data_IF_291529777955
#
_entry.id   IF_291529777955
#
_cell.length_a   1.000
_cell.length_b   1.000
_cell.length_c   1.000
_cell.angle_alpha   90.00
_cell.angle_beta   90.00
_cell.angle_gamma   90.00
#
_symmetry.space_group_name_H-M   'P 1'
#
loop_
_entity.id
_entity.type
_entity.pdbx_description
1 polymer ?
#
# COMPACT_ATOMS: atom_id res chain seq x y z
N UNK A 1 45.82 83.94 14.97
CA UNK A 1 45.36 84.06 14.07
C UNK A 1 45.47 83.40 13.19
N UNK A 2 45.21 81.58 13.14
CA UNK A 2 45.42 80.79 12.24
C UNK A 2 43.96 80.19 12.01
N UNK A 3 43.15 80.84 11.08
CA UNK A 3 41.88 79.82 9.89
C UNK A 3 42.14 78.68 9.82
N UNK A 4 41.02 77.45 10.19
CA UNK A 4 41.12 76.23 9.51
C UNK A 4 40.09 76.26 7.97
N UNK A 5 40.63 75.67 7.41
CA UNK A 5 40.26 75.51 5.71
C UNK A 5 39.42 74.65 5.95
N UNK A 6 37.80 74.95 5.58
CA UNK A 6 36.55 73.49 5.25
C UNK A 6 36.75 73.43 3.69
N UNK A 7 36.94 71.73 3.60
CA UNK A 7 36.48 71.44 2.21
C UNK A 7 35.29 71.88 1.57
N UNK A 8 34.80 71.47 0.37
CA UNK A 8 33.41 71.55 0.31
C UNK A 8 32.95 69.93 -0.04
N UNK A 9 31.80 70.17 -0.01
CA UNK A 9 30.93 68.73 -0.15
C UNK A 9 31.34 67.91 -1.35
N UNK A 10 31.49 66.86 -1.74
CA UNK A 10 31.61 66.07 -2.80
C UNK A 10 30.24 66.12 -3.94
N UNK A 11 30.01 66.37 -4.83
CA UNK A 11 28.75 66.33 -5.33
C UNK A 11 29.16 64.46 -5.89
N UNK A 12 28.06 63.55 -5.54
CA UNK A 12 27.82 62.63 -6.33
C UNK A 12 27.03 62.70 -7.63
N UNK A 13 28.32 62.70 -8.61
CA UNK A 13 27.97 62.27 -9.94
C UNK A 13 26.87 61.50 -10.77
N UNK A 14 25.82 62.20 -11.40
CA UNK A 14 24.25 61.14 -11.45
C UNK A 14 25.20 60.10 -12.81
N UNK A 15 24.73 59.32 -12.43
CA UNK A 15 25.75 57.71 -13.65
C UNK A 15 24.50 58.24 -14.50
N UNK A 16 25.77 58.15 -16.05
CA UNK A 16 25.07 58.64 -17.36
C UNK A 16 24.17 57.67 -17.53
N UNK A 17 23.21 57.76 -18.46
CA UNK A 17 22.05 56.88 -18.51
C UNK A 17 22.47 55.73 -20.22
N UNK A 18 22.09 54.59 -19.57
CA UNK A 18 22.46 53.69 -20.19
C UNK A 18 22.75 53.96 -22.26
N UNK A 19 23.08 53.61 -22.87
CA UNK A 19 22.90 53.59 -24.44
C UNK A 19 22.17 52.21 -24.59
N UNK A 20 21.16 52.33 -25.33
CA UNK A 20 20.57 51.24 -25.63
C UNK A 20 20.74 51.16 -27.07
N UNK A 21 21.14 49.43 -27.66
CA UNK A 21 21.39 49.24 -28.36
C UNK A 21 20.76 49.30 -29.65
N UNK A 22 19.30 49.51 -29.30
CA UNK A 22 18.57 50.01 -30.73
C UNK A 22 18.85 51.32 -31.23
N UNK A 23 18.71 52.57 -30.12
CA UNK A 23 18.45 53.88 -30.31
C UNK A 23 19.98 54.28 -30.54
N UNK A 24 21.25 53.90 -30.41
CA UNK A 24 22.83 54.29 -30.64
C UNK A 24 23.07 55.29 -29.60
N UNK A 25 22.01 55.86 -29.24
CA UNK A 25 21.89 57.21 -28.05
C UNK A 25 21.38 56.91 -26.34
N UNK A 26 21.96 57.58 -25.41
CA UNK A 26 21.31 57.14 -24.25
C UNK A 26 19.80 57.42 -24.53
N UNK A 27 18.57 56.86 -23.95
CA UNK A 27 17.44 57.23 -23.74
C UNK A 27 16.85 58.20 -23.36
N UNK A 28 15.81 59.07 -24.24
CA UNK A 28 15.27 60.28 -23.29
C UNK A 28 14.65 59.72 -21.92
N UNK A 29 14.56 60.50 -20.93
CA UNK A 29 13.73 60.41 -19.75
C UNK A 29 12.22 59.84 -20.29
N UNK A 30 11.76 60.43 -21.37
CA UNK A 30 10.12 60.22 -21.64
C UNK A 30 10.62 58.70 -22.26
N UNK A 31 11.14 58.67 -23.05
CA UNK A 31 11.02 56.98 -24.13
C UNK A 31 11.80 56.06 -22.59
N UNK A 32 12.60 55.99 -21.37
CA UNK A 32 12.63 55.47 -20.70
C UNK A 32 11.07 55.23 -19.90
N UNK A 33 10.33 56.63 -19.42
CA UNK A 33 9.11 56.32 -19.34
C UNK A 33 8.28 55.36 -19.76
N UNK A 34 8.09 55.76 -20.79
CA UNK A 34 7.15 54.86 -21.31
C UNK A 34 7.90 53.21 -21.96
N UNK A 35 9.21 52.87 -21.88
CA UNK A 35 9.26 51.87 -22.11
C UNK A 35 9.14 50.75 -20.47
N UNK A 36 9.36 51.75 -19.48
CA UNK A 36 9.17 51.23 -17.99
C UNK A 36 7.06 51.21 -18.02
N UNK A 37 6.77 51.52 -18.03
CA UNK A 37 5.04 52.10 -18.38
C UNK A 37 4.28 50.78 -19.22
N UNK A 38 4.98 50.47 -20.31
CA UNK A 38 4.36 49.22 -21.43
C UNK A 38 5.17 48.13 -20.32
N UNK A 39 6.46 48.08 -20.29
CA UNK A 39 6.74 46.55 -19.33
C UNK A 39 6.14 46.49 -18.30
N UNK A 40 5.78 47.65 -17.39
CA UNK A 40 4.60 47.12 -16.34
C UNK A 40 3.06 46.66 -16.43
N UNK A 41 2.46 47.36 -17.84
CA UNK A 41 1.68 47.08 -18.02
C UNK A 41 1.53 45.54 -18.71
N UNK A 42 2.77 45.12 -19.84
CA UNK A 42 2.57 43.79 -19.82
C UNK A 42 2.96 42.96 -18.86
N UNK A 43 3.74 42.92 -17.63
CA UNK A 43 4.07 42.01 -16.52
C UNK A 43 2.86 42.49 -15.34
N UNK A 44 1.85 43.51 -15.74
CA UNK A 44 0.62 43.20 -15.09
C UNK A 44 -0.45 42.17 -15.58
N UNK A 45 -0.47 42.77 -16.63
CA UNK A 45 -1.26 42.00 -17.60
C UNK A 45 -0.66 40.23 -17.48
N UNK A 46 0.21 39.91 -17.07
CA UNK A 46 0.66 38.01 -17.12
C UNK A 46 0.85 37.74 -15.96
N UNK A 47 0.47 38.74 -14.72
CA UNK A 47 0.54 38.48 -13.55
C UNK A 47 -1.31 38.22 -13.10
N UNK A 48 -1.83 37.54 -14.18
CA UNK A 48 -2.82 38.08 -14.07
C UNK A 48 -3.76 36.43 -13.19
N UNK A 49 -4.59 36.62 -12.52
CA UNK A 49 -5.19 35.61 -11.44
C UNK A 49 -6.11 34.62 -12.68
N UNK A 50 -6.31 35.46 -14.19
CA UNK A 50 -6.46 34.76 -14.79
C UNK A 50 -6.19 33.36 -15.69
N UNK A 51 -4.33 33.88 -15.53
CA UNK A 51 -3.75 32.26 -16.12
C UNK A 51 -3.37 30.89 -15.27
N UNK A 52 -3.91 31.72 -13.62
CA UNK A 52 -4.28 30.86 -12.66
C UNK A 52 -5.61 29.86 -12.85
N UNK A 53 -6.23 30.52 -13.21
CA UNK A 53 -7.85 30.15 -13.42
C UNK A 53 -7.50 29.28 -14.79
N UNK A 54 -7.16 29.96 -15.58
CA UNK A 54 -7.51 28.87 -17.38
C UNK A 54 -6.45 28.08 -16.71
N UNK A 55 -5.41 27.78 -16.35
CA UNK A 55 -4.58 26.50 -16.01
C UNK A 55 -4.95 25.45 -14.83
N UNK A 56 -5.64 25.91 -14.21
CA UNK A 56 -6.70 24.92 -12.89
C UNK A 56 -7.63 24.56 -13.99
N UNK A 57 -8.46 25.64 -14.47
CA UNK A 57 -9.86 25.07 -16.02
C UNK A 57 -8.55 23.83 -16.79
N UNK A 58 -7.74 23.95 -17.05
CA UNK A 58 -7.04 22.77 -18.00
C UNK A 58 -6.36 21.88 -17.47
N UNK A 59 -5.85 21.75 -16.16
CA UNK A 59 -6.22 20.46 -15.27
C UNK A 59 -7.06 20.13 -15.27
N UNK A 60 -8.36 20.70 -14.56
CA UNK A 60 -9.57 19.94 -14.31
C UNK A 60 -10.38 19.05 -15.50
N UNK A 61 -9.77 19.92 -16.89
CA UNK A 61 -10.86 19.27 -17.90
C UNK A 61 -9.65 18.06 -18.39
N UNK A 62 -8.43 17.90 -17.95
CA UNK A 62 -7.41 16.70 -18.60
C UNK A 62 -7.98 15.46 -17.36
N UNK A 63 -8.13 15.75 -16.08
CA UNK A 63 -8.42 14.58 -15.08
C UNK A 63 -9.85 14.25 -15.13
N UNK A 64 -10.98 15.37 -15.84
CA UNK A 64 -12.41 14.77 -16.41
C UNK A 64 -12.17 13.73 -17.58
N UNK A 65 -11.41 14.31 -18.77
CA UNK A 65 -11.20 13.24 -19.64
C UNK A 65 -10.08 12.05 -19.12
N UNK A 66 -9.40 11.91 -18.22
CA UNK A 66 -9.00 10.68 -17.88
C UNK A 66 -10.19 10.10 -17.16
N UNK A 67 -10.47 10.70 -16.36
CA UNK A 67 -11.36 9.51 -15.14
C UNK A 67 -12.46 9.33 -15.99
N UNK A 68 -13.53 10.13 -17.52
CA UNK A 68 -14.42 8.89 -18.65
C UNK A 68 -13.59 8.41 -19.51
N UNK A 69 -12.13 8.18 -19.69
CA UNK A 69 -11.41 7.22 -20.53
C UNK A 69 -11.42 6.16 -19.88
N UNK A 70 -11.24 6.47 -18.51
CA UNK A 70 -11.01 4.75 -17.18
C UNK A 70 -12.14 4.37 -17.16
N UNK A 71 -12.56 2.96 -18.16
CA UNK A 71 -13.73 2.46 -17.44
C UNK A 71 -13.98 1.60 -16.27
N UNK A 72 -14.38 2.54 -15.10
CA UNK A 72 -14.23 2.22 -13.93
C UNK A 72 -15.84 0.92 -13.74
N UNK A 73 -15.15 -0.52 -13.79
CA UNK A 73 -16.50 -1.39 -13.60
C UNK A 73 -16.61 -1.47 -12.36
N UNK A 74 -18.17 -1.41 -12.47
CA UNK A 74 -18.82 -1.49 -10.61
C UNK A 74 -18.62 -2.69 -10.72
N UNK A 75 -18.40 -3.74 -11.59
CA UNK A 75 -18.72 -5.13 -10.58
C UNK A 75 -17.64 -5.74 -10.25
N UNK A 76 -17.03 -5.51 -9.38
CA UNK A 76 -15.74 -6.80 -8.82
C UNK A 76 -15.63 -7.38 -9.87
N UNK A 77 -14.03 -7.63 -10.42
CA UNK A 77 -13.77 -8.70 -11.17
C UNK A 77 -13.43 -9.83 -10.00
N UNK A 78 -14.66 -10.22 -10.08
CA UNK A 78 -14.36 -11.81 -8.70
C UNK A 78 -14.10 -12.66 -9.35
N UNK A 79 -12.64 -12.90 -9.77
CA UNK A 79 -12.14 -13.84 -9.98
C UNK A 79 -11.87 -14.57 -8.88
N UNK A 80 -12.79 -15.42 -8.37
CA UNK A 80 -12.63 -16.10 -7.13
C UNK A 80 -11.71 -17.36 -7.84
N UNK A 81 -10.75 -17.48 -6.40
CA UNK A 81 -9.14 -18.36 -7.46
C UNK A 81 -10.00 -19.92 -7.29
N UNK A 82 -10.21 -20.87 -7.64
CA UNK A 82 -10.24 -22.12 -7.52
C UNK A 82 -9.55 -22.81 -6.68
N UNK A 83 -9.32 -22.82 -5.22
CA UNK A 83 -8.33 -23.03 -4.79
C UNK A 83 -8.00 -24.55 -4.57
N UNK A 84 -8.89 -25.68 -4.82
CA UNK A 84 -8.78 -26.79 -4.61
C UNK A 84 -8.59 -27.09 -6.23
N UNK A 85 -8.63 -26.62 -7.29
CA UNK A 85 -7.96 -26.95 -8.18
C UNK A 85 -6.16 -26.84 -8.42
N UNK A 86 -5.80 -25.63 -7.55
CA UNK A 86 -4.51 -25.28 -7.55
C UNK A 86 -3.54 -25.68 -6.87
N UNK A 87 -4.44 -26.71 -5.57
CA UNK A 87 -3.67 -27.36 -4.38
C UNK A 87 -3.45 -28.51 -5.80
N UNK A 88 -4.54 -29.20 -6.23
CA UNK A 88 -4.41 -30.33 -6.63
C UNK A 88 -3.49 -30.57 -7.85
N UNK A 89 -2.95 -29.24 -8.39
CA UNK A 89 -2.42 -29.22 -9.34
C UNK A 89 -0.72 -28.80 -8.86
N UNK A 90 -0.47 -27.99 -7.36
CA UNK A 90 0.75 -27.64 -6.94
C UNK A 90 1.24 -29.24 -6.16
N UNK A 91 -0.15 -30.43 -5.58
CA UNK A 91 0.63 -31.29 -4.95
C UNK A 91 2.16 -32.00 -5.17
N UNK A 92 1.92 -32.39 -6.92
CA UNK A 92 3.22 -32.95 -6.82
C UNK A 92 4.01 -32.61 -6.78
N UNK A 93 4.44 -31.41 -6.39
CA UNK A 93 5.27 -30.17 -6.53
C UNK A 93 6.31 -30.17 -4.83
N UNK A 94 5.48 -31.04 -3.89
CA UNK A 94 5.99 -30.72 -2.73
C UNK A 94 5.34 -32.39 -1.91
N UNK A 95 6.44 -32.55 -0.80
CA UNK A 95 6.01 -33.99 -0.13
C UNK A 95 5.37 -34.07 0.95
N UNK A 96 4.50 -32.90 1.13
CA UNK A 96 3.16 -32.59 2.10
C UNK A 96 2.18 -32.43 1.77
N UNK A 97 1.02 -33.15 2.34
CA UNK A 97 -0.53 -32.87 2.11
C UNK A 97 -0.50 -31.43 2.22
N UNK A 98 -1.17 -30.91 1.27
CA UNK A 98 -1.32 -29.41 1.01
C UNK A 98 -2.95 -29.25 1.43
N UNK A 99 -3.17 -28.34 2.40
CA UNK A 99 -4.63 -27.93 2.99
C UNK A 99 -5.15 -27.30 2.17
N UNK A 100 -6.75 -28.04 1.74
CA UNK A 100 -7.24 -28.23 0.89
C UNK A 100 -9.37 -27.96 1.57
N UNK A 101 -9.39 -27.02 2.33
CA UNK A 101 -10.77 -26.79 2.99
C UNK A 101 -11.81 -27.26 1.81
N UNK A 102 -13.05 -28.24 2.46
CA UNK A 102 -13.85 -28.30 1.46
C UNK A 102 -15.29 -27.48 2.16
N UNK A 103 -14.95 -26.19 1.83
CA UNK A 103 -15.74 -25.20 2.68
C UNK A 103 -17.23 -25.24 1.92
N UNK A 104 -18.32 -24.84 2.64
CA UNK A 104 -19.47 -24.47 1.90
C UNK A 104 -19.74 -23.44 1.15
N UNK A 105 -21.28 -23.46 0.46
CA UNK A 105 -21.32 -22.42 -0.80
C UNK A 105 -21.30 -21.01 -0.02
N UNK A 106 -20.72 -19.95 -0.69
CA UNK A 106 -20.79 -18.56 -0.23
C UNK A 106 -19.31 -18.18 -0.17
N UNK A 107 -18.59 -19.06 0.28
CA UNK A 107 -16.60 -19.43 0.31
C UNK A 107 -16.06 -18.87 -1.45
N UNK A 108 -15.44 -17.58 -1.11
CA UNK A 108 -14.45 -17.33 -2.40
C UNK A 108 -13.24 -17.06 -1.83
N UNK A 109 -11.97 -17.20 -2.94
CA UNK A 109 -10.75 -16.78 -2.49
C UNK A 109 -10.09 -15.86 -3.34
N UNK A 110 -9.39 -14.66 -2.63
CA UNK A 110 -9.20 -13.98 -3.77
C UNK A 110 -8.35 -14.05 -4.58
N UNK A 111 -7.12 -15.24 -3.74
CA UNK A 111 -5.80 -15.64 -3.87
C UNK A 111 -5.32 -16.90 -3.46
N UNK A 112 -4.75 -17.53 -4.25
CA UNK A 112 -3.74 -18.58 -3.51
C UNK A 112 -1.98 -18.66 -4.26
N UNK A 113 -1.05 -18.98 -3.35
CA UNK A 113 0.09 -19.02 -3.73
C UNK A 113 1.04 -20.20 -3.00
N UNK A 114 1.83 -20.58 -3.83
CA UNK A 114 2.61 -21.69 -3.49
C UNK A 114 4.18 -20.90 -3.41
N UNK A 115 5.29 -20.87 -2.60
CA UNK A 115 5.81 -19.24 -2.50
C UNK A 115 7.54 -20.46 -1.72
N UNK A 116 8.56 -19.92 -1.91
CA UNK A 116 9.37 -20.04 -0.95
C UNK A 116 10.14 -18.67 -0.43
N UNK A 117 10.39 -18.56 0.93
CA UNK A 117 11.41 -17.29 0.89
C UNK A 117 12.43 -17.51 0.53
N UNK A 118 13.05 -16.20 1.47
CA UNK A 118 14.84 -16.58 1.64
C UNK A 118 15.26 -17.02 2.26
N UNK A 119 14.51 -17.32 3.38
CA UNK A 119 15.47 -18.49 4.49
C UNK A 119 14.96 -20.24 3.63
N UNK A 120 14.02 -20.17 2.69
CA UNK A 120 13.90 -21.56 2.14
C UNK A 120 12.79 -22.22 2.67
N UNK A 121 11.75 -21.45 3.19
CA UNK A 121 10.75 -22.30 4.03
C UNK A 121 9.27 -21.86 2.93
N UNK A 122 9.30 -23.18 2.25
CA UNK A 122 7.82 -22.98 1.48
C UNK A 122 6.77 -22.76 2.25
N UNK A 123 5.85 -22.03 1.82
CA UNK A 123 4.62 -21.78 2.15
C UNK A 123 3.26 -22.07 0.72
N UNK A 124 2.49 -22.67 1.49
CA UNK A 124 1.15 -22.79 0.76
C UNK A 124 -0.21 -21.69 1.67
N UNK A 125 -0.68 -20.77 0.42
CA UNK A 125 -1.44 -20.12 1.10
C UNK A 125 -3.06 -19.84 0.34
N UNK A 126 -3.63 -19.46 1.22
CA UNK A 126 -5.17 -19.07 0.90
C UNK A 126 -5.66 -18.08 1.29
N UNK A 127 -6.11 -16.99 0.50
CA UNK A 127 -6.68 -15.89 0.52
C UNK A 127 -8.05 -16.26 0.69
N UNK A 128 -9.33 -16.48 2.11
CA UNK A 128 -10.37 -16.48 1.62
C UNK A 128 -11.06 -15.27 2.06
N UNK A 129 -12.63 -15.44 1.51
CA UNK A 129 -13.69 -14.25 1.75
C UNK A 129 -15.13 -15.19 2.52
N UNK A 130 -14.66 -14.89 3.85
CA UNK A 130 -16.79 -15.80 4.02
C UNK A 130 -18.14 -14.69 3.48
N UNK A 131 -19.18 -15.67 3.42
CA UNK A 131 -20.27 -14.95 2.97
C UNK A 131 -20.74 -13.55 3.30
N UNK A 132 -19.96 -13.43 4.46
CA UNK A 132 -20.48 -12.17 5.38
C UNK A 132 -19.42 -11.11 5.06
N UNK A 133 -18.49 -11.63 3.73
CA UNK A 133 -17.03 -10.39 3.40
C UNK A 133 -16.01 -10.21 4.36
N UNK A 134 -15.79 -11.17 5.29
CA UNK A 134 -14.91 -11.08 6.18
C UNK A 134 -13.76 -12.19 5.75
N UNK A 135 -12.47 -11.42 6.12
CA UNK A 135 -11.13 -12.24 5.49
C UNK A 135 -10.60 -13.09 6.49
N UNK A 136 -10.44 -14.39 5.51
CA UNK A 136 -9.03 -15.42 6.78
C UNK A 136 -7.88 -15.63 5.63
N UNK A 137 -7.13 -15.62 5.93
CA UNK A 137 -5.76 -16.61 5.54
C UNK A 137 -5.61 -17.70 6.12
N UNK A 138 -5.50 -18.84 5.31
CA UNK A 138 -4.93 -20.45 5.39
C UNK A 138 -3.57 -20.08 5.01
N UNK A 139 -2.53 -19.92 6.18
CA UNK A 139 -1.20 -20.26 5.56
C UNK A 139 -0.70 -21.54 6.18
N UNK A 140 -0.14 -22.40 5.20
CA UNK A 140 0.79 -23.66 5.89
C UNK A 140 2.14 -23.54 5.33
N UNK A 141 3.18 -23.35 6.11
CA UNK A 141 4.55 -23.37 5.90
C UNK A 141 5.24 -25.26 6.59
N UNK A 142 5.95 -24.81 5.38
CA UNK A 142 6.96 -26.53 5.41
C UNK A 142 7.79 -26.29 5.78
N UNK A 143 8.41 -26.83 6.76
CA UNK A 143 9.53 -27.12 7.81
C UNK A 143 9.98 -25.94 8.40
N UNK A 144 8.92 -25.17 9.16
CA UNK A 144 9.07 -23.97 9.71
C UNK A 144 9.70 -24.00 10.64
N UNK A 145 10.31 -23.02 11.34
CA UNK A 145 10.55 -22.51 12.54
C UNK A 145 10.25 -21.17 13.19
N UNK A 146 10.28 -20.96 14.46
CA UNK A 146 9.74 -19.87 15.26
C UNK A 146 10.00 -18.48 14.78
N UNK A 147 10.98 -18.15 13.92
CA UNK A 147 11.24 -17.16 13.73
C UNK A 147 9.88 -16.52 12.64
N UNK A 148 9.90 -18.00 11.86
CA UNK A 148 8.56 -17.46 10.91
C UNK A 148 7.17 -17.21 11.46
N UNK A 149 6.79 -18.37 12.16
CA UNK A 149 5.62 -18.19 13.11
C UNK A 149 5.68 -16.84 13.77
N UNK A 150 6.84 -16.45 14.60
CA UNK A 150 6.70 -14.55 15.36
C UNK A 150 6.31 -13.97 13.92
N UNK A 151 7.21 -13.95 12.93
CA UNK A 151 6.82 -12.76 11.82
C UNK A 151 5.29 -12.69 11.39
N UNK A 152 4.58 -13.83 11.40
CA UNK A 152 3.62 -14.07 10.78
C UNK A 152 2.10 -12.90 11.97
N UNK A 153 2.63 -13.47 13.55
CA UNK A 153 1.79 -12.99 14.59
C UNK A 153 2.09 -12.10 15.32
N UNK A 154 3.49 -11.13 14.23
CA UNK A 154 3.78 -10.45 14.98
C UNK A 154 4.55 -9.96 16.63
N UNK A 155 5.05 -11.03 16.99
CA UNK A 155 5.58 -11.66 18.23
C UNK A 155 4.69 -11.95 19.03
N UNK A 156 3.19 -12.17 18.54
CA UNK A 156 2.67 -12.56 19.54
C UNK A 156 2.73 -13.87 20.58
N UNK A 157 2.36 -14.05 21.59
CA UNK A 157 2.17 -15.61 22.09
C UNK A 157 0.70 -15.86 22.23
N UNK A 158 0.58 -17.35 22.53
CA UNK A 158 -0.50 -17.89 22.14
C UNK A 158 -1.29 -17.45 23.88
N UNK A 159 -2.78 -17.21 23.39
CA UNK A 159 -3.25 -16.70 24.70
C UNK A 159 -4.49 -18.26 25.45
N UNK A 160 -4.33 -18.72 24.78
CA UNK A 160 -5.24 -20.26 25.12
C UNK A 160 -4.99 -21.46 24.24
N UNK A 161 -5.41 -22.42 24.22
CA UNK A 161 -5.97 -23.66 23.20
C UNK A 161 -7.55 -24.04 23.24
N UNK A 162 -7.63 -24.50 22.03
CA UNK A 162 -8.81 -25.01 21.82
C UNK A 162 -8.87 -26.61 21.73
N UNK A 163 -9.72 -26.87 21.25
CA UNK A 163 -10.00 -28.17 19.90
C UNK A 163 -11.20 -28.27 19.35
N UNK A 164 -10.83 -28.45 17.63
CA UNK A 164 -12.00 -28.10 16.75
C UNK A 164 -11.73 -29.30 16.45
N UNK A 165 -12.95 -30.10 16.27
CA UNK A 165 -13.44 -31.67 15.22
C UNK A 165 -11.90 -32.00 15.24
N UNK A 166 -11.60 -32.37 17.07
CA UNK A 166 -10.33 -33.24 17.35
C UNK A 166 -8.93 -32.41 17.55
N UNK A 167 -8.32 -31.54 16.36
CA UNK A 167 -7.55 -30.50 16.60
C UNK A 167 -7.58 -29.98 17.59
N UNK A 168 -6.38 -30.13 18.00
CA UNK A 168 -5.64 -29.01 19.08
C UNK A 168 -5.43 -27.70 18.48
N UNK A 169 -5.67 -26.83 18.65
CA UNK A 169 -5.07 -25.46 18.46
C UNK A 169 -4.82 -24.67 18.96
N UNK A 170 -3.83 -23.60 19.16
CA UNK A 170 -3.54 -22.73 19.99
C UNK A 170 -3.47 -21.25 19.24
N UNK A 171 -4.31 -20.78 20.41
CA UNK A 171 -5.15 -19.41 19.87
C UNK A 171 -5.02 -18.38 20.36
N UNK A 172 -4.53 -17.29 19.58
CA UNK A 172 -3.88 -15.95 19.47
C UNK A 172 -4.74 -14.89 18.92
N UNK A 173 -4.88 -13.90 20.05
CA UNK A 173 -5.10 -12.67 20.08
C UNK A 173 -4.28 -11.47 20.04
N UNK A 174 -4.80 -10.40 18.96
CA UNK A 174 -3.92 -9.06 18.58
C UNK A 174 -4.41 -8.18 19.65
N UNK A 175 -3.50 -7.59 20.61
CA UNK A 175 -4.33 -6.53 21.98
C UNK A 175 -4.01 -5.51 20.77
N UNK A 176 -3.66 -5.39 19.88
CA UNK A 176 -3.42 -3.67 19.53
C UNK A 176 -4.76 -3.08 18.91
N UNK A 177 -4.59 -1.58 18.86
CA UNK A 177 -6.01 -0.98 18.27
C UNK A 177 -6.04 -1.64 16.74
N UNK A 178 -7.62 -1.21 16.72
CA UNK A 178 -7.74 -1.84 15.20
C UNK A 178 -7.40 -1.74 13.81
N UNK A 179 -6.65 0.03 14.13
CA UNK A 179 -5.87 0.74 12.86
C UNK A 179 -4.61 0.38 13.09
N UNK A 180 -3.91 -0.18 13.76
CA UNK A 180 -2.54 -0.73 14.47
C UNK A 180 -2.29 -2.29 13.96
N UNK A 181 -3.19 -3.20 14.32
CA UNK A 181 -3.22 -4.07 14.25
C UNK A 181 -3.09 -4.96 12.74
N UNK A 182 -3.57 -4.14 11.67
CA UNK A 182 -4.00 -4.99 10.22
C UNK A 182 -5.02 -5.86 10.31
N UNK A 183 -4.08 -7.21 9.24
CA UNK A 183 -5.43 -8.30 9.42
C UNK A 183 -5.38 -9.36 10.13
N UNK A 184 -4.59 -8.95 11.16
CA UNK A 184 -4.31 -10.03 12.73
C UNK A 184 -5.02 -9.82 13.62
N UNK A 185 -6.29 -9.91 13.79
CA UNK A 185 -7.04 -9.84 14.64
C UNK A 185 -7.16 -10.81 16.07
N UNK A 186 -7.13 -12.21 15.21
CA UNK A 186 -7.57 -13.52 15.70
C UNK A 186 -6.60 -14.25 14.74
N UNK A 187 -5.94 -15.58 15.18
CA UNK A 187 -5.38 -16.55 14.87
C UNK A 187 -5.73 -17.94 15.32
N UNK A 188 -5.42 -19.26 14.78
CA UNK A 188 -5.22 -20.47 15.11
C UNK A 188 -4.23 -20.69 14.14
N UNK A 189 -3.44 -21.78 15.50
CA UNK A 189 -2.20 -22.32 14.92
C UNK A 189 -2.36 -23.79 15.80
N UNK A 190 -1.54 -24.31 14.25
CA UNK A 190 -1.39 -26.33 14.57
C UNK A 190 -0.25 -26.81 14.21
N UNK A 191 0.48 -27.06 14.69
CA UNK A 191 1.19 -28.71 13.87
C UNK A 191 1.08 -29.62 13.18
N UNK A 192 1.14 -30.00 12.33
CA UNK A 192 1.01 -30.75 11.53
C UNK A 192 2.28 -31.89 10.63
N UNK A 193 2.47 -33.05 11.49
CA UNK A 193 3.58 -33.31 10.93
C UNK A 193 4.79 -32.57 10.41
N UNK A 194 5.61 -32.13 9.10
CA UNK A 194 6.50 -31.36 8.66
C UNK A 194 5.60 -29.65 8.53
N UNK A 195 4.35 -29.53 8.41
CA UNK A 195 3.62 -28.31 8.36
C UNK A 195 2.96 -27.56 9.29
N UNK A 196 3.48 -26.30 9.58
CA UNK A 196 2.63 -25.16 10.54
C UNK A 196 1.38 -24.77 9.88
N UNK A 197 0.32 -24.92 10.32
CA UNK A 197 -0.64 -24.34 9.94
C UNK A 197 -1.41 -23.17 10.83
N UNK A 198 -1.49 -21.80 10.13
CA UNK A 198 -2.05 -21.03 10.51
C UNK A 198 -3.22 -20.06 10.00
N UNK A 199 -4.52 -20.21 10.73
CA UNK A 199 -5.47 -19.89 10.39
C UNK A 199 -5.19 -17.84 10.73
N UNK A 200 -5.48 -17.26 9.93
CA UNK A 200 -5.67 -15.41 10.28
C UNK A 200 -6.08 -14.85 9.95
N UNK A 201 -6.62 -13.56 10.28
CA UNK A 201 -7.48 -13.00 10.03
C UNK A 201 -8.20 -12.05 10.83
N UNK A 202 -9.14 -11.16 9.91
CA UNK A 202 -10.10 -10.23 11.04
C UNK A 202 -11.38 -10.73 11.65
N UNK A 203 -11.62 -11.47 10.76
CA UNK A 203 -13.06 -12.03 11.26
C UNK A 203 -13.34 -12.60 12.42
N UNK A 204 -14.37 -13.20 13.06
CA UNK A 204 -14.55 -13.39 14.20
C UNK A 204 -14.22 -14.92 14.47
N UNK A 205 -14.47 -15.36 15.89
CA UNK A 205 -14.14 -17.15 15.89
C UNK A 205 -14.96 -18.00 15.79
N UNK A 206 -16.24 -18.06 15.27
CA UNK A 206 -17.38 -18.42 15.01
C UNK A 206 -16.85 -19.04 13.44
N UNK A 207 -16.32 -17.80 12.44
CA UNK A 207 -15.13 -18.25 11.39
C UNK A 207 -14.37 -19.19 10.73
N UNK A 208 -13.31 -18.82 12.04
CA UNK A 208 -12.56 -19.12 12.54
C UNK A 208 -12.78 -20.83 13.02
N UNK A 209 -13.58 -21.53 13.24
CA UNK A 209 -14.18 -22.22 13.99
C UNK A 209 -14.93 -22.98 12.70
N UNK A 210 -15.38 -22.40 11.93
CA UNK A 210 -16.02 -23.51 10.74
C UNK A 210 -15.34 -23.58 9.58
N UNK A 211 -14.10 -22.58 9.52
CA UNK A 211 -12.96 -23.25 8.78
C UNK A 211 -12.14 -24.48 9.48
N UNK A 212 -11.98 -23.80 10.48
CA UNK A 212 -10.63 -25.13 10.96
C UNK A 212 -11.45 -26.48 11.25
N UNK A 213 -12.74 -26.70 11.11
CA UNK A 213 -13.32 -27.71 11.07
C UNK A 213 -12.96 -28.51 10.01
N UNK A 214 -13.70 -27.70 8.83
CA UNK A 214 -13.44 -28.38 7.38
C UNK A 214 -12.04 -28.73 7.11
N UNK A 215 -10.73 -28.20 7.76
CA UNK A 215 -9.91 -28.63 7.69
C UNK A 215 -8.86 -29.48 8.31
N UNK A 216 -10.13 -29.90 9.75
CA UNK A 216 -9.57 -31.27 10.50
C UNK A 216 -9.02 -32.51 9.82
N UNK A 217 -9.76 -32.68 8.40
CA UNK A 217 -9.35 -33.92 7.75
C UNK A 217 -8.18 -33.53 7.21
N UNK A 218 -7.70 -32.97 6.89
CA UNK A 218 -6.17 -32.07 5.45
C UNK A 218 -5.32 -32.05 7.12
N UNK A 219 -5.78 -31.21 7.88
CA UNK A 219 -4.43 -31.54 8.93
C UNK A 219 -4.24 -32.60 9.66
N UNK A 220 -4.85 -33.48 9.95
CA UNK A 220 -4.70 -35.00 10.13
C UNK A 220 -4.00 -35.89 9.24
N UNK A 221 -4.53 -35.63 7.55
CA UNK A 221 -3.15 -36.11 6.80
C UNK A 221 -2.26 -35.86 6.47
N UNK A 222 -2.09 -34.07 7.27
CA UNK A 222 -0.59 -33.45 7.06
C UNK A 222 0.39 -34.28 8.11
N UNK A 223 -1.05 -34.61 9.47
CA UNK A 223 0.25 -35.16 10.48
C UNK A 223 0.53 -36.98 10.40
N UNK A 224 -0.41 -37.58 9.63
CA UNK A 224 1.17 -38.42 8.82
C UNK A 224 1.71 -38.45 8.13
N UNK A 225 1.96 -36.88 6.97
CA UNK A 225 3.54 -37.20 6.45
C UNK A 225 4.74 -37.38 6.93
N UNK A 226 4.36 -37.23 8.78
CA UNK A 226 5.83 -37.68 9.36
C UNK A 226 6.19 -38.81 10.03
N UNK A 227 5.24 -39.49 8.76
CA UNK A 227 5.78 -41.33 9.31
C UNK A 227 6.89 -41.50 7.87
#
# INVERSE_FOLDING_TARGET
>A
MSTPTVNPPQQNKAKAPRVVAELGRPETPEETAARKAENSRKHRAKQTINNLVLSLAATLGLVIVIVLIVPRSDKPIERAVDWSSVAAELQPTVDVTLVDPALPAGWTANSTELSTDKAGITSWYIALISPEKQYLGIHQGIDTDASWLAAKLDGNSPVSTAVIDGVSWDVYSNPKPADERGLFHYALVTEAGPSTIVLLGEAGPEVFDSVATELAPDVRAAQEDAR
#
